data_IF_133939927264
#
_entry.id   IF_133939927264
#
_cell.length_a   1.000
_cell.length_b   1.000
_cell.length_c   1.000
_cell.angle_alpha   90.00
_cell.angle_beta   90.00
_cell.angle_gamma   90.00
#
_symmetry.space_group_name_H-M   'P 1'
#
loop_
_entity.id
_entity.type
_entity.pdbx_description
1 polymer ?
#
# COMPACT_ATOMS: atom_id res chain seq x y z
N UNK A 1 -23.49 -7.35 -0.39
CA UNK A 1 -22.24 -6.56 0.98
C UNK A 1 -22.12 -6.84 2.64
N UNK A 2 -22.08 -8.28 2.44
CA UNK A 2 -21.66 -9.01 3.93
C UNK A 2 -19.82 -9.83 4.02
N UNK A 3 -19.43 -10.05 2.63
CA UNK A 3 -18.04 -10.30 2.51
C UNK A 3 -16.69 -9.53 2.46
N UNK A 4 -17.16 -8.56 2.28
CA UNK A 4 -15.91 -7.35 1.86
C UNK A 4 -15.44 -6.97 3.52
N UNK A 5 -16.09 -6.88 4.29
CA UNK A 5 -15.97 -6.79 6.22
C UNK A 5 -15.13 -8.28 6.69
N UNK A 6 -15.24 -9.45 6.11
CA UNK A 6 -14.79 -10.11 6.14
C UNK A 6 -13.00 -10.16 6.25
N UNK A 7 -12.52 -10.06 5.15
CA UNK A 7 -11.63 -10.00 4.82
C UNK A 7 -9.98 -8.28 5.24
N UNK A 8 -11.29 -7.35 5.48
CA UNK A 8 -10.53 -6.31 6.59
C UNK A 8 -9.92 -7.34 7.85
N UNK A 9 -11.10 -7.80 8.72
CA UNK A 9 -11.30 -8.36 9.72
C UNK A 9 -10.37 -9.46 9.87
N UNK A 10 -9.68 -10.44 8.75
CA UNK A 10 -8.62 -11.11 8.60
C UNK A 10 -6.94 -10.56 8.84
N UNK A 11 -7.03 -9.72 8.34
CA UNK A 11 -5.90 -8.82 8.14
C UNK A 11 -5.67 -8.01 9.80
N UNK A 12 -7.48 -7.42 10.20
CA UNK A 12 -7.27 -7.15 11.41
C UNK A 12 -7.10 -8.26 12.71
N UNK A 13 -7.11 -9.21 12.28
CA UNK A 13 -6.92 -10.72 13.24
C UNK A 13 -5.51 -11.16 13.38
N UNK A 14 -4.74 -11.22 11.93
CA UNK A 14 -2.96 -10.92 12.48
C UNK A 14 -2.72 -9.72 12.93
N UNK A 15 -3.15 -8.82 12.85
CA UNK A 15 -2.78 -7.35 13.82
C UNK A 15 -2.93 -7.30 15.42
N UNK A 16 -4.56 -8.28 15.56
CA UNK A 16 -4.74 -8.56 16.81
C UNK A 16 -4.68 -10.45 17.44
N UNK A 17 -4.13 -10.71 17.09
CA UNK A 17 -3.40 -11.96 17.45
C UNK A 17 -1.94 -12.49 17.21
N UNK A 18 -1.73 -11.85 16.49
CA UNK A 18 -0.11 -11.98 16.64
C UNK A 18 0.22 -10.32 16.92
N UNK A 19 0.79 -10.85 18.24
CA UNK A 19 2.32 -9.50 18.23
C UNK A 19 3.45 -9.35 17.29
N UNK A 20 2.65 -8.50 16.08
CA UNK A 20 3.54 -8.29 14.97
C UNK A 20 4.32 -6.96 15.47
N UNK A 21 5.68 -6.80 16.43
CA UNK A 21 6.18 -6.43 16.87
C UNK A 21 6.17 -4.83 16.56
N UNK A 22 5.81 -4.24 15.95
CA UNK A 22 4.93 -3.22 14.85
C UNK A 22 5.39 -2.18 15.97
N UNK A 23 5.68 -0.94 16.19
CA UNK A 23 6.18 -0.17 16.81
C UNK A 23 4.23 1.15 16.98
N UNK A 24 3.99 0.30 15.71
CA UNK A 24 2.51 1.47 15.65
C UNK A 24 1.31 0.56 14.96
N UNK A 25 0.16 0.65 15.72
CA UNK A 25 -0.84 0.20 15.14
C UNK A 25 -1.31 1.48 13.29
N UNK A 26 -1.32 0.80 12.66
CA UNK A 26 -1.32 1.39 11.26
C UNK A 26 -2.46 1.31 11.00
N UNK A 27 -3.99 1.99 10.50
CA UNK A 27 -4.85 2.02 10.10
C UNK A 27 -4.74 2.33 8.63
N UNK A 28 -6.05 1.41 7.95
CA UNK A 28 -5.51 1.37 6.41
C UNK A 28 -5.51 2.60 5.52
N UNK A 29 -6.23 3.64 6.24
CA UNK A 29 -6.12 5.22 6.18
C UNK A 29 -4.73 5.24 5.79
N UNK A 30 -4.08 5.46 6.68
CA UNK A 30 -2.49 6.25 7.05
C UNK A 30 -1.71 5.20 5.93
N UNK A 31 -1.82 3.84 5.76
CA UNK A 31 -1.32 3.13 4.89
C UNK A 31 -1.39 3.62 3.50
N UNK A 32 -2.87 4.27 3.18
CA UNK A 32 -3.25 4.77 1.79
C UNK A 32 -2.57 5.63 1.03
N UNK A 33 -2.58 6.85 2.45
CA UNK A 33 -1.70 8.56 2.39
C UNK A 33 -0.77 8.41 2.56
N UNK A 34 -0.25 7.47 3.12
CA UNK A 34 1.05 7.32 3.16
C UNK A 34 1.97 6.23 1.65
N UNK A 35 0.82 5.45 1.26
CA UNK A 35 1.28 5.06 -0.10
C UNK A 35 1.42 5.68 -0.99
N UNK A 36 0.33 6.93 -1.45
CA UNK A 36 0.48 7.70 -2.44
C UNK A 36 1.25 8.94 -2.33
N UNK A 37 0.93 9.27 -0.65
CA UNK A 37 2.50 10.33 -0.39
C UNK A 37 4.26 10.02 -1.11
N UNK A 38 3.92 8.77 -0.88
CA UNK A 38 5.47 8.05 -1.51
C UNK A 38 5.84 7.75 -3.01
N UNK A 39 4.63 6.89 -3.63
CA UNK A 39 4.51 7.47 -5.34
C UNK A 39 4.45 8.70 -5.55
N UNK A 40 3.53 9.49 -5.29
CA UNK A 40 3.38 10.88 -5.81
C UNK A 40 3.84 12.37 -5.74
N UNK A 41 4.18 12.40 -4.17
CA UNK A 41 4.82 13.40 -3.72
C UNK A 41 6.26 13.20 -3.56
N UNK A 42 6.86 12.18 -3.05
CA UNK A 42 8.26 12.08 -2.89
C UNK A 42 8.76 11.55 -3.91
N UNK A 43 8.19 10.62 -4.91
CA UNK A 43 8.68 10.49 -5.89
C UNK A 43 9.63 8.45 -5.34
N UNK A 44 9.26 8.08 -4.27
CA UNK A 44 9.95 6.59 -3.64
C UNK A 44 9.68 5.43 -4.73
N UNK A 45 9.31 5.54 -6.10
CA UNK A 45 9.33 4.77 -6.80
C UNK A 45 10.36 3.59 -6.39
N UNK A 46 11.70 3.77 -6.47
CA UNK A 46 13.07 3.33 -6.15
C UNK A 46 12.72 2.34 -4.98
N UNK A 47 12.32 2.64 -3.82
CA UNK A 47 11.87 1.91 -3.26
C UNK A 47 10.65 1.04 -2.52
N UNK A 48 9.65 1.09 -3.63
CA UNK A 48 8.67 -0.15 -4.02
C UNK A 48 9.34 -0.57 -4.99
N UNK A 49 10.09 -0.11 -6.27
CA UNK A 49 10.94 -1.49 -7.15
C UNK A 49 11.74 -2.36 -6.06
N UNK A 50 12.93 -1.68 -5.04
CA UNK A 50 14.05 -1.90 -4.53
C UNK A 50 13.13 -3.38 -3.75
N UNK A 51 11.74 -3.10 -3.12
CA UNK A 51 11.13 -4.17 -2.23
C UNK A 51 10.38 -5.09 -3.02
N UNK A 52 9.82 -5.16 -4.30
CA UNK A 52 9.63 -6.06 -5.29
C UNK A 52 10.54 -6.86 -5.85
N UNK A 53 11.84 -6.41 -6.07
CA UNK A 53 12.92 -7.12 -6.41
C UNK A 53 13.36 -8.53 -5.13
N UNK A 54 13.11 -8.10 -3.86
CA UNK A 54 13.37 -9.04 -2.52
C UNK A 54 12.69 -9.97 -2.92
N UNK A 55 11.21 -10.16 -2.93
CA UNK A 55 10.09 -10.98 -2.94
C UNK A 55 10.38 -12.20 -3.69
N UNK A 56 9.88 -12.74 -3.65
CA UNK A 56 9.64 -14.48 -4.57
C UNK A 56 9.26 -13.57 -5.78
N UNK A 57 10.14 -14.34 -7.12
CA UNK A 57 9.51 -13.49 -8.59
C UNK A 57 8.14 -13.70 -9.35
N UNK A 58 7.58 -15.43 -8.37
CA UNK A 58 6.05 -14.97 -8.90
C UNK A 58 5.27 -14.52 -8.34
N UNK A 59 5.48 -14.25 -6.91
CA UNK A 59 4.84 -13.30 -6.76
C UNK A 59 4.79 -11.55 -7.07
N UNK A 60 6.16 -10.91 -7.44
CA UNK A 60 6.18 -9.96 -7.97
C UNK A 60 5.93 -10.10 -9.19
N UNK A 61 5.52 -11.06 -10.20
CA UNK A 61 4.69 -11.11 -11.72
C UNK A 61 3.36 -11.05 -11.60
N UNK A 62 3.16 -11.78 -10.43
CA UNK A 62 1.47 -11.56 -9.83
C UNK A 62 1.06 -10.54 -9.08
N UNK A 63 1.61 -9.43 -8.45
CA UNK A 63 1.76 -7.94 -8.55
C UNK A 63 1.35 -7.20 -9.42
N UNK A 64 2.57 -7.36 -10.99
CA UNK A 64 2.38 -6.55 -12.31
C UNK A 64 1.08 -7.00 -12.64
N UNK A 65 0.70 -8.35 -12.61
CA UNK A 65 -0.36 -8.48 -13.11
C UNK A 65 -1.56 -7.93 -12.44
N UNK A 66 -1.16 -7.46 -11.31
CA UNK A 66 -2.89 -6.91 -10.32
C UNK A 66 -2.88 -5.49 -11.28
N UNK A 67 -1.19 -4.42 -11.06
CA UNK A 67 -1.13 -3.41 -11.52
C UNK A 67 -1.49 -3.53 -13.28
N UNK A 68 -1.60 -4.34 -13.91
CA UNK A 68 -2.03 -4.39 -15.71
C UNK A 68 -3.65 -4.27 -15.40
N UNK A 69 -4.38 -5.18 -14.21
CA UNK A 69 -5.02 -5.15 -14.43
C UNK A 69 -6.53 -3.85 -14.02
N UNK A 70 -5.83 -3.43 -12.72
CA UNK A 70 -6.42 -2.28 -12.11
C UNK A 70 -6.19 -0.78 -12.95
N UNK A 71 -4.62 -0.44 -13.25
CA UNK A 71 -4.24 0.55 -13.67
C UNK A 71 -3.54 0.82 -15.32
N UNK A 72 -4.17 -1.09 -16.25
CA UNK A 72 -3.73 -0.57 -17.26
C UNK A 72 -2.23 -0.49 -17.75
N UNK A 73 -1.22 -0.51 -16.59
CA UNK A 73 -0.14 -0.42 -17.10
C UNK A 73 0.60 -1.86 -16.90
N UNK A 74 1.44 -2.00 -18.12
CA UNK A 74 2.10 -3.00 -18.72
C UNK A 74 3.53 -2.99 -18.50
N UNK A 75 3.90 -4.58 -17.78
CA UNK A 75 5.40 -4.95 -18.05
C UNK A 75 5.81 -5.20 -16.78
N UNK A 76 7.23 -6.28 -16.70
CA UNK A 76 8.16 -6.25 -15.62
C UNK A 76 8.20 -5.43 -14.45
N UNK A 77 9.05 -5.92 -13.19
CA UNK A 77 9.11 -4.62 -12.02
C UNK A 77 10.80 -4.47 -12.45
N UNK A 78 10.48 -3.36 -13.34
CA UNK A 78 11.81 -2.46 -13.50
C UNK A 78 11.44 -0.73 -13.81
N UNK A 79 12.68 0.33 -13.45
CA UNK A 79 12.25 1.65 -12.67
C UNK A 79 11.41 2.24 -13.64
N UNK A 80 11.10 1.59 -14.92
CA UNK A 80 10.94 2.81 -16.19
C UNK A 80 8.79 2.12 -16.37
N UNK A 81 8.89 1.02 -15.93
CA UNK A 81 7.37 0.68 -15.59
C UNK A 81 6.37 1.46 -13.97
N UNK A 82 7.34 1.52 -13.09
CA UNK A 82 7.07 2.22 -11.61
C UNK A 82 6.81 3.83 -12.03
N UNK A 83 8.16 4.09 -13.18
CA UNK A 83 7.85 5.70 -13.21
C UNK A 83 6.47 5.89 -14.34
N UNK A 84 6.13 4.83 -15.14
CA UNK A 84 4.52 4.71 -16.13
C UNK A 84 3.40 4.26 -14.64
N UNK A 85 3.36 3.54 -13.94
CA UNK A 85 2.76 3.22 -12.75
C UNK A 85 2.13 4.38 -11.93
N UNK A 86 3.45 4.93 -11.31
CA UNK A 86 3.19 6.16 -10.74
C UNK A 86 2.88 7.49 -12.03
N UNK A 87 2.97 7.65 -12.86
CA UNK A 87 2.12 8.29 -13.84
C UNK A 87 0.43 8.40 -14.09
N UNK A 88 0.49 7.18 -13.86
CA UNK A 88 -1.33 6.87 -13.90
C UNK A 88 -1.81 7.26 -12.73
N UNK A 89 -1.11 6.23 -12.13
CA UNK A 89 -2.12 6.29 -10.29
C UNK A 89 -1.92 7.49 -9.57
N UNK A 90 -0.95 8.73 -9.99
CA UNK A 90 -1.21 9.93 -9.24
C UNK A 90 -2.11 10.81 -10.25
N UNK A 91 -1.73 10.82 -11.16
CA UNK A 91 -3.30 11.44 -12.10
C UNK A 91 -4.47 11.39 -12.25
N UNK A 92 -4.63 9.79 -11.30
CA UNK A 92 -6.19 9.24 -11.09
C UNK A 92 -6.86 10.49 -10.02
N UNK A 93 -8.30 10.37 -10.31
CA UNK A 93 -9.14 11.03 -9.11
C UNK A 93 -9.04 10.59 -7.60
N UNK A 94 -9.08 11.26 -6.66
CA UNK A 94 -9.05 10.77 -5.77
C UNK A 94 -10.05 9.76 -4.68
N UNK A 95 -11.31 9.64 -5.29
CA UNK A 95 -12.15 8.51 -5.65
C UNK A 95 -11.70 7.15 -6.27
N UNK A 96 -11.22 7.86 -7.43
CA UNK A 96 -10.41 6.61 -7.78
C UNK A 96 -8.89 6.52 -7.42
N UNK A 97 -8.15 6.65 -6.56
CA UNK A 97 -7.17 6.28 -6.24
C UNK A 97 -7.43 5.85 -4.72
N UNK A 98 -8.39 5.94 -4.14
CA UNK A 98 -8.99 4.91 -3.17
C UNK A 98 -9.31 4.08 -3.50
N UNK A 99 -10.47 3.86 -4.72
CA UNK A 99 -11.08 2.24 -5.09
C UNK A 99 -10.23 1.79 -5.86
N UNK A 100 -9.09 1.50 -6.38
CA UNK A 100 -7.59 1.28 -7.05
C UNK A 100 -7.30 0.71 -6.14
N UNK A 101 -6.75 1.54 -4.81
CA UNK A 101 -5.93 1.23 -3.96
C UNK A 101 -6.59 -0.24 -3.09
N UNK A 102 -8.11 0.41 -2.61
CA UNK A 102 -8.65 -0.69 -2.15
C UNK A 102 -8.79 -2.30 -2.99
N UNK A 103 -9.02 -2.29 -4.10
CA UNK A 103 -8.62 -2.96 -5.12
C UNK A 103 -7.78 -4.38 -5.59
N UNK A 104 -6.53 -3.16 -5.17
CA UNK A 104 -5.15 -4.19 -5.15
C UNK A 104 -4.77 -4.53 -3.77
N UNK A 105 -5.15 -4.08 -2.97
CA UNK A 105 -4.92 -4.37 -1.68
C UNK A 105 -6.24 -5.61 -1.58
N UNK A 106 -7.19 -5.88 -1.95
CA UNK A 106 -8.26 -6.73 -1.78
C UNK A 106 -7.85 -8.15 -2.50
N UNK A 107 -7.50 -7.74 -3.62
CA UNK A 107 -6.82 -9.25 -5.08
C UNK A 107 -5.70 -9.54 -4.03
N UNK A 108 -4.56 -8.97 -3.37
CA UNK A 108 -3.25 -9.26 -2.25
C UNK A 108 -3.99 -9.91 -1.54
N UNK A 109 -5.04 -10.08 -1.10
CA UNK A 109 -5.50 -10.41 0.66
C UNK A 109 -6.20 -11.66 -0.15
N UNK A 110 -6.88 -11.99 -1.16
CA UNK A 110 -7.54 -13.00 -1.32
C UNK A 110 -6.81 -14.00 -2.07
N UNK A 111 -5.40 -13.92 -2.86
CA UNK A 111 -4.30 -14.10 -3.18
C UNK A 111 -3.79 -14.70 -1.77
N UNK A 112 -3.57 -14.38 -0.35
CA UNK A 112 -2.78 -14.65 0.68
C UNK A 112 -3.66 -15.59 0.90
N UNK A 113 -4.86 -15.68 1.25
CA UNK A 113 -5.84 -16.63 1.82
C UNK A 113 -5.73 -18.01 1.02
N UNK A 114 -5.58 -17.39 -0.38
CA UNK A 114 -5.73 -19.06 -1.41
C UNK A 114 -4.34 -19.95 -1.23
N UNK A 115 -3.31 -19.30 -0.91
CA UNK A 115 -1.91 -19.68 -0.67
C UNK A 115 -1.73 -20.20 0.52
N UNK A 116 -2.14 -19.95 1.57
CA UNK A 116 -2.41 -19.68 2.88
C UNK A 116 -2.97 -20.63 3.61
N UNK A 117 -3.73 -21.32 2.76
CA UNK A 117 -4.54 -23.01 3.07
C UNK A 117 -3.36 -23.40 3.58
N UNK A 118 -2.95 -23.50 3.54
CA UNK A 118 -1.13 -24.11 4.01
C UNK A 118 -0.22 -23.62 4.65
N UNK A 119 -0.44 -23.35 5.59
CA UNK A 119 0.66 -22.26 6.23
C UNK A 119 1.88 -22.74 6.40
N UNK A 120 2.07 -23.74 6.13
CA UNK A 120 3.57 -24.36 5.79
C UNK A 120 4.07 -24.34 4.67
N UNK A 121 3.32 -24.00 3.60
CA UNK A 121 3.87 -23.92 2.12
C UNK A 121 4.74 -22.80 1.67
N UNK A 122 5.18 -23.34 0.95
CA UNK A 122 6.59 -21.73 0.43
C UNK A 122 5.42 -20.68 -0.11
N UNK A 123 4.13 -21.07 -0.73
CA UNK A 123 3.81 -19.96 -1.10
C UNK A 123 2.85 -18.72 -0.12
N UNK A 124 2.39 -19.81 0.92
CA UNK A 124 2.39 -19.02 2.22
C UNK A 124 3.16 -18.24 2.83
N UNK A 125 4.94 -18.78 3.16
CA UNK A 125 6.02 -17.92 3.60
C UNK A 125 6.14 -17.06 2.64
N UNK A 126 6.67 -16.96 1.56
CA UNK A 126 7.04 -15.89 0.85
C UNK A 126 6.20 -15.02 0.76
N UNK A 127 4.45 -14.90 0.64
CA UNK A 127 3.11 -14.10 0.45
C UNK A 127 3.86 -12.95 1.79
N UNK A 128 3.90 -14.17 3.22
CA UNK A 128 3.95 -13.27 4.26
C UNK A 128 5.40 -12.31 4.79
N UNK A 129 6.53 -12.71 4.24
CA UNK A 129 8.14 -12.13 4.30
C UNK A 129 7.27 -11.32 2.68
N UNK A 130 6.75 -11.45 2.43
CA UNK A 130 6.16 -10.00 1.31
C UNK A 130 5.62 -8.86 1.81
N UNK A 131 4.44 -8.92 2.45
CA UNK A 131 3.56 -8.49 3.77
C UNK A 131 4.39 -7.75 4.48
N UNK A 132 5.05 -8.48 4.89
CA UNK A 132 6.56 -7.86 6.52
C UNK A 132 7.10 -6.99 5.71
N UNK A 133 7.60 -7.12 4.36
CA UNK A 133 8.67 -6.02 3.94
C UNK A 133 8.08 -4.92 3.61
N UNK A 134 6.80 -5.00 2.98
CA UNK A 134 5.83 -3.60 2.71
C UNK A 134 5.58 -2.87 3.58
N UNK A 135 5.24 -3.41 4.91
CA UNK A 135 4.97 -2.88 6.48
C UNK A 135 6.24 -2.02 7.11
N UNK A 136 7.23 -3.05 6.75
CA UNK A 136 8.90 -2.38 7.33
C UNK A 136 9.36 -0.92 6.40
N UNK A 137 8.73 -1.27 4.73
CA UNK A 137 9.03 0.04 3.92
C UNK A 137 7.96 1.18 4.68
N UNK A 138 6.85 0.53 5.00
CA UNK A 138 5.92 2.11 5.70
C UNK A 138 6.44 2.62 7.32
N UNK A 139 6.71 1.84 7.94
CA UNK A 139 7.43 1.61 9.58
C UNK A 139 8.44 3.11 9.19
N UNK A 140 9.49 2.39 8.13
CA UNK A 140 10.63 3.69 8.18
C UNK A 140 10.73 4.91 7.65
N UNK A 141 9.46 5.31 6.55
CA UNK A 141 8.59 6.17 6.26
C UNK A 141 8.08 7.05 7.18
N UNK A 142 7.41 6.08 8.36
CA UNK A 142 6.71 6.68 9.46
C UNK A 142 7.35 7.48 10.30
N UNK A 143 8.70 6.81 10.50
CA UNK A 143 9.83 6.92 11.67
C UNK A 143 10.60 8.06 11.39
N UNK A 144 10.76 8.27 9.78
CA UNK A 144 11.47 9.40 9.10
C UNK A 144 10.91 10.65 9.21
N UNK A 145 9.67 10.50 9.32
CA UNK A 145 8.36 11.90 9.12
C UNK A 145 7.97 11.93 7.48
N UNK A 146 8.34 11.46 6.91
CA UNK A 146 7.71 11.26 5.22
C UNK A 146 6.15 10.77 4.93
N UNK A 147 5.70 9.94 6.12
CA UNK A 147 3.93 10.13 6.08
C UNK A 147 3.40 10.95 7.31
N UNK A 148 4.24 11.09 8.15
CA UNK A 148 3.06 12.38 8.92
C UNK A 148 2.39 13.13 8.20
N UNK A 149 0.81 12.88 8.50
CA UNK A 149 -0.10 13.94 8.49
C UNK A 149 0.22 15.33 8.80
N UNK A 150 0.46 16.17 7.18
CA UNK A 150 0.50 17.66 7.50
C UNK A 150 -0.60 18.41 8.38
N UNK A 151 -0.40 19.09 9.45
CA UNK A 151 -1.30 19.47 10.03
C UNK A 151 -1.75 21.13 9.37
N UNK A 152 -2.61 20.45 8.76
CA UNK A 152 -3.77 21.14 7.85
C UNK A 152 -3.34 22.96 8.96
N UNK A 153 -2.83 23.57 9.14
CA UNK A 153 -2.21 25.48 9.32
C UNK A 153 -3.58 25.93 8.67
N UNK A 154 -4.58 25.50 10.46
CA UNK A 154 -5.91 26.97 10.09
C UNK A 154 -4.90 28.06 9.80
N UNK A 155 -5.28 28.67 8.62
CA UNK A 155 -5.24 29.90 8.56
C UNK A 155 -6.03 30.56 9.16
N UNK A 156 -5.59 31.14 10.02
CA UNK A 156 -6.28 32.62 10.76
C UNK A 156 -6.09 33.50 10.00
N UNK A 157 -7.15 33.30 9.10
CA UNK A 157 -8.06 34.63 8.52
C UNK A 157 -8.45 35.56 9.04
N UNK A 158 -6.96 37.04 8.80
CA UNK A 158 -7.36 37.78 9.35
C UNK A 158 -8.15 38.47 8.16
N UNK A 159 -8.98 38.87 8.18
CA UNK A 159 -9.72 40.75 8.03
C UNK A 159 -10.53 41.02 7.25
N UNK A 160 -11.61 41.54 7.99
CA UNK A 160 -12.29 42.91 7.72
C UNK A 160 -12.60 43.92 9.33
N UNK A 161 -11.76 45.25 8.90
CA UNK A 161 -12.25 46.75 8.94
C UNK A 161 -13.31 46.31 8.54
N UNK A 162 -14.70 47.15 9.06
CA UNK A 162 -15.17 48.29 8.90
C UNK A 162 -16.51 48.54 9.88
N UNK A 163 -16.86 49.57 10.31
CA UNK A 163 -17.52 50.04 11.62
C UNK A 163 -17.41 50.28 12.56
#
# INVERSE_FOLDING_TARGET
MRKIFCVTYLVFLLFSYGDCGLSRSLSNEDMKECYFRLLCELNRIEDFQETAGKIDPQLTEKIWIWIEEIESVKGPNIIENWSKYKAVACNNPEEMKEKRFNEFFQKGSEYWLEVCMNVLSKNCKSTEESVMMMVELFERHFENGNCEKKEVSKKSGGRNIFG
#
